data_IF_250727702306
#
_entry.id   IF_250727702306
#
_cell.length_a   1.000
_cell.length_b   1.000
_cell.length_c   1.000
_cell.angle_alpha   90.00
_cell.angle_beta   90.00
_cell.angle_gamma   90.00
#
_symmetry.space_group_name_H-M   'P 1'
#
loop_
_entity.id
_entity.type
_entity.pdbx_description
1 polymer ?
#
# COMPACT_ATOMS: atom_id res chain seq x y z
N UNK A 1 -44.80 -39.01 64.76
CA UNK A 1 -44.11 -40.41 64.80
C UNK A 1 -43.45 -40.43 63.67
N UNK A 2 -42.63 -40.20 62.76
CA UNK A 2 -42.24 -40.77 61.77
C UNK A 2 -41.19 -41.65 61.27
N UNK A 3 -41.86 -43.35 60.67
CA UNK A 3 -40.77 -44.51 60.99
C UNK A 3 -39.45 -43.99 60.18
N UNK A 4 -38.53 -44.88 60.40
CA UNK A 4 -37.02 -45.09 60.08
C UNK A 4 -37.19 -46.27 58.43
N UNK A 5 -36.81 -45.87 58.09
CA UNK A 5 -36.77 -47.24 57.23
C UNK A 5 -34.70 -46.81 56.40
N UNK A 6 -34.57 -48.28 56.39
CA UNK A 6 -32.90 -48.95 57.15
C UNK A 6 -32.01 -48.34 55.80
N UNK A 7 -30.64 -47.89 55.66
CA UNK A 7 -29.40 -48.01 55.21
C UNK A 7 -29.03 -49.03 55.01
N UNK A 8 -28.47 -49.32 53.20
CA UNK A 8 -28.37 -50.44 52.95
C UNK A 8 -26.63 -50.22 52.44
N UNK A 9 -25.75 -51.12 52.18
CA UNK A 9 -24.36 -50.90 52.27
C UNK A 9 -24.00 -50.23 50.91
N UNK A 10 -22.72 -49.66 50.97
CA UNK A 10 -22.11 -48.64 50.07
C UNK A 10 -21.43 -49.13 49.44
N UNK A 11 -21.62 -49.97 48.43
CA UNK A 11 -20.69 -50.29 47.39
C UNK A 11 -19.59 -49.29 46.63
N UNK A 12 -18.28 -49.48 46.99
CA UNK A 12 -17.48 -48.51 46.24
C UNK A 12 -17.69 -48.29 44.94
N UNK A 13 -17.78 -47.51 44.14
CA UNK A 13 -17.58 -47.50 42.69
C UNK A 13 -16.01 -47.56 42.02
N UNK A 14 -16.38 -48.34 41.23
CA UNK A 14 -14.75 -48.39 40.80
C UNK A 14 -14.46 -46.80 39.89
N UNK A 15 -13.37 -46.82 40.50
CA UNK A 15 -12.95 -45.28 39.35
C UNK A 15 -12.29 -46.01 37.70
N UNK A 16 -12.89 -45.55 36.99
CA UNK A 16 -12.72 -45.53 35.82
C UNK A 16 -12.00 -44.95 35.31
N UNK A 17 -10.72 -45.11 34.21
CA UNK A 17 -9.57 -44.27 33.82
C UNK A 17 -9.94 -42.62 33.37
N UNK A 18 -9.88 -41.63 33.75
CA UNK A 18 -10.63 -40.15 33.30
C UNK A 18 -9.40 -40.36 31.91
N UNK A 19 -8.27 -40.62 32.44
CA UNK A 19 -6.93 -40.17 31.06
C UNK A 19 -6.37 -40.24 30.02
N UNK A 20 -7.47 -41.79 29.64
CA UNK A 20 -7.65 -42.20 27.93
C UNK A 20 -8.47 -41.80 27.37
N UNK A 21 -9.45 -41.11 27.60
CA UNK A 21 -10.90 -39.90 26.72
C UNK A 21 -9.76 -38.66 26.43
N UNK A 22 -9.13 -38.17 27.26
CA UNK A 22 -8.56 -37.00 27.57
C UNK A 22 -7.55 -36.60 26.54
N UNK A 23 -6.45 -37.84 26.30
CA UNK A 23 -5.53 -37.87 25.56
C UNK A 23 -6.15 -38.34 24.31
N UNK A 24 -7.42 -38.82 23.83
CA UNK A 24 -7.38 -39.21 22.42
C UNK A 24 -8.07 -37.76 22.10
N UNK A 25 -9.33 -36.92 23.10
CA UNK A 25 -9.63 -35.73 22.17
C UNK A 25 -8.74 -35.02 22.18
N UNK A 26 -7.67 -35.12 22.87
CA UNK A 26 -6.21 -33.76 22.37
C UNK A 26 -5.96 -34.38 21.32
N UNK A 27 -5.91 -35.89 20.90
CA UNK A 27 -5.63 -35.96 19.32
C UNK A 27 -6.13 -35.30 18.51
N UNK A 28 -7.71 -36.00 18.46
CA UNK A 28 -8.26 -35.27 17.44
C UNK A 28 -8.60 -33.89 17.15
N UNK A 29 -8.11 -32.87 18.13
CA UNK A 29 -8.22 -31.54 18.23
C UNK A 29 -6.57 -31.07 17.62
N UNK A 30 -5.61 -31.99 17.79
CA UNK A 30 -4.50 -31.73 17.13
C UNK A 30 -4.36 -31.85 15.58
N UNK A 31 -5.22 -32.95 15.45
CA UNK A 31 -5.92 -33.52 13.61
C UNK A 31 -6.79 -32.73 13.08
N UNK A 32 -7.39 -32.25 13.97
CA UNK A 32 -7.96 -30.68 13.33
C UNK A 32 -7.76 -29.45 12.70
N UNK A 33 -6.65 -29.28 13.97
CA UNK A 33 -6.12 -28.02 13.80
C UNK A 33 -4.62 -28.25 12.66
N UNK A 34 -4.63 -29.16 12.76
CA UNK A 34 -3.32 -30.03 11.16
C UNK A 34 -4.04 -29.51 10.07
N UNK A 35 -5.10 -30.08 10.13
CA UNK A 35 -6.42 -30.18 8.77
C UNK A 35 -6.36 -28.64 8.29
N UNK A 36 -6.52 -27.94 9.51
CA UNK A 36 -7.43 -26.69 9.35
C UNK A 36 -5.86 -25.71 8.48
N UNK A 37 -4.54 -25.55 9.19
CA UNK A 37 -3.50 -25.40 9.18
C UNK A 37 -3.29 -25.88 7.70
N UNK A 38 -3.09 -27.64 7.35
CA UNK A 38 -2.98 -27.55 5.79
C UNK A 38 -4.15 -27.08 4.77
N UNK A 39 -5.40 -26.61 4.66
CA UNK A 39 -6.13 -25.99 3.53
C UNK A 39 -5.60 -24.41 3.82
N UNK A 40 -5.28 -24.12 4.79
CA UNK A 40 -4.82 -22.73 4.69
C UNK A 40 -3.68 -22.42 4.12
N UNK A 41 -2.67 -23.13 4.28
CA UNK A 41 -1.05 -23.59 3.78
C UNK A 41 -1.52 -23.42 2.34
N UNK A 42 -2.31 -24.77 1.70
CA UNK A 42 -2.86 -25.03 0.52
C UNK A 42 -3.52 -23.72 -0.04
N UNK A 43 -4.27 -23.20 -0.04
CA UNK A 43 -4.81 -22.10 -0.21
C UNK A 43 -4.06 -20.74 -0.42
N UNK A 44 -3.15 -20.67 0.77
CA UNK A 44 -2.15 -19.42 0.40
C UNK A 44 -0.89 -19.94 -0.95
N UNK A 45 -1.03 -20.98 -0.98
CA UNK A 45 -0.35 -21.77 -2.17
C UNK A 45 -0.58 -21.39 -3.67
N UNK A 46 -2.03 -21.90 -3.46
CA UNK A 46 -2.63 -21.44 -4.43
C UNK A 46 -2.75 -20.20 -5.26
N UNK A 47 -3.00 -19.13 -3.68
CA UNK A 47 -3.20 -17.99 -4.41
C UNK A 47 -1.46 -17.38 -4.78
N UNK A 48 -0.90 -17.90 -4.16
CA UNK A 48 0.77 -17.26 -4.62
C UNK A 48 1.16 -17.88 -6.38
N UNK A 49 0.86 -19.20 -6.11
CA UNK A 49 0.94 -19.56 -8.32
C UNK A 49 -0.14 -18.63 -8.84
N UNK A 50 -1.50 -18.31 -8.50
CA UNK A 50 -1.97 -17.21 -9.11
C UNK A 50 -1.42 -15.78 -10.06
N UNK A 51 -0.82 -15.68 -8.19
CA UNK A 51 -0.37 -14.09 -8.51
C UNK A 51 1.22 -13.68 -9.30
N UNK A 52 1.79 -15.10 -9.18
CA UNK A 52 3.05 -15.28 -9.69
C UNK A 52 2.81 -15.28 -11.18
N UNK A 53 1.88 -16.06 -11.64
CA UNK A 53 1.71 -16.66 -13.40
C UNK A 53 1.03 -15.46 -14.04
N UNK A 54 0.44 -14.25 -13.29
CA UNK A 54 -0.67 -13.52 -13.75
C UNK A 54 0.30 -11.91 -13.77
N UNK A 55 0.50 -11.31 -12.09
CA UNK A 55 1.15 -10.60 -11.88
C UNK A 55 1.90 -9.77 -12.71
N UNK A 56 1.95 -8.42 -13.71
CA UNK A 56 2.66 -8.25 -14.53
C UNK A 56 4.24 -8.36 -13.95
N UNK A 57 4.97 -8.25 -14.94
CA UNK A 57 7.01 -8.33 -14.65
C UNK A 57 7.53 -7.15 -15.13
N UNK A 58 8.37 -6.37 -14.70
CA UNK A 58 8.93 -5.74 -15.20
C UNK A 58 10.77 -5.65 -14.51
N UNK A 59 11.69 -5.44 -15.38
CA UNK A 59 13.28 -5.38 -14.72
C UNK A 59 13.18 -3.60 -14.51
N UNK A 60 12.91 -3.41 -13.30
CA UNK A 60 13.38 -2.18 -12.55
C UNK A 60 14.66 -1.76 -11.65
N UNK A 61 14.83 -2.85 -10.77
CA UNK A 61 15.90 -2.84 -10.12
C UNK A 61 17.18 -2.92 -10.40
N UNK A 62 17.75 -2.06 -9.67
CA UNK A 62 19.21 -1.32 -9.84
C UNK A 62 20.36 -2.42 -9.99
N UNK A 63 20.08 -3.40 -9.31
CA UNK A 63 21.44 -4.38 -9.02
C UNK A 63 22.31 -3.64 -8.03
N UNK A 64 22.13 -2.48 -6.90
CA UNK A 64 23.07 -2.08 -6.01
C UNK A 64 23.17 -2.90 -4.89
N UNK A 65 24.04 -3.14 -4.19
CA UNK A 65 24.19 -3.62 -2.67
C UNK A 65 23.25 -3.20 -1.69
N UNK A 66 22.44 -4.13 -1.26
CA UNK A 66 21.32 -3.80 -0.28
C UNK A 66 21.78 -3.02 0.90
N UNK A 67 20.53 -1.74 1.20
CA UNK A 67 21.01 -1.44 2.28
C UNK A 67 19.99 -1.77 3.64
N UNK A 68 20.25 -1.26 4.89
CA UNK A 68 20.08 -2.36 5.97
C UNK A 68 18.20 -1.77 5.85
N UNK A 69 17.10 -2.98 6.04
CA UNK A 69 16.62 -2.75 5.91
C UNK A 69 15.07 -2.98 4.94
N UNK A 70 14.19 -3.12 4.58
CA UNK A 70 13.73 -3.71 3.09
C UNK A 70 12.61 -1.66 2.61
N UNK A 71 12.86 -2.12 1.71
CA UNK A 71 12.26 -0.81 0.68
C UNK A 71 11.70 -1.06 -0.33
N UNK A 72 10.31 -0.65 -0.42
CA UNK A 72 9.82 -0.69 -1.95
C UNK A 72 9.35 0.89 -2.56
N UNK A 73 9.59 0.58 -3.70
CA UNK A 73 9.29 1.77 -4.36
C UNK A 73 7.59 1.54 -4.72
N UNK A 74 7.06 2.05 -4.57
CA UNK A 74 5.69 2.51 -5.12
C UNK A 74 5.12 3.36 -6.16
N UNK A 75 4.70 2.92 -7.23
CA UNK A 75 4.47 4.35 -8.26
C UNK A 75 2.96 4.24 -8.99
N UNK A 76 2.25 4.96 -8.98
CA UNK A 76 1.16 5.59 -9.62
C UNK A 76 1.63 6.06 -11.13
N UNK A 77 1.42 4.85 -12.32
CA UNK A 77 1.48 5.24 -13.55
C UNK A 77 0.26 5.67 -14.04
N UNK A 78 0.37 6.92 -14.95
CA UNK A 78 -1.11 7.04 -15.87
C UNK A 78 -0.25 6.78 -17.55
N UNK A 79 0.14 5.66 -17.23
CA UNK A 79 0.22 5.16 -18.22
C UNK A 79 -0.84 5.02 -19.96
N UNK A 80 -1.53 5.74 -20.59
CA UNK A 80 -2.92 5.60 -21.30
C UNK A 80 -2.76 4.29 -21.15
N UNK A 81 -3.92 2.99 -20.52
CA UNK A 81 -3.65 2.31 -21.43
C UNK A 81 -5.06 1.77 -22.04
N UNK A 82 -4.56 2.15 -23.21
CA UNK A 82 -5.22 1.55 -24.28
C UNK A 82 -4.35 0.16 -24.21
N UNK A 83 -4.43 -0.97 -24.02
CA UNK A 83 -4.84 -2.51 -24.06
C UNK A 83 -3.59 -3.20 -24.66
N UNK A 84 -2.30 -2.30 -24.65
CA UNK A 84 -0.95 -2.93 -25.12
C UNK A 84 0.22 -1.99 -24.48
N UNK A 85 1.18 -3.25 -23.82
CA UNK A 85 2.34 -2.72 -23.64
C UNK A 85 3.10 -2.14 -24.95
N UNK A 86 3.23 -0.92 -24.34
CA UNK A 86 3.79 0.02 -26.18
C UNK A 86 5.41 -0.78 -26.33
N UNK A 87 5.40 -1.33 -26.84
CA UNK A 87 6.81 -2.71 -27.57
C UNK A 87 7.71 -1.05 -28.13
N UNK A 88 6.94 0.30 -27.98
CA UNK A 88 7.90 1.12 -28.71
C UNK A 88 7.66 2.62 -28.46
N UNK A 89 8.20 2.51 -26.70
CA UNK A 89 9.02 4.39 -26.39
C UNK A 89 8.14 4.64 -25.08
N UNK A 90 8.55 5.20 -23.82
CA UNK A 90 8.21 6.22 -22.70
C UNK A 90 7.52 7.95 -23.63
N UNK A 91 6.96 8.01 -24.44
CA UNK A 91 6.26 8.99 -25.01
C UNK A 91 5.26 9.14 -24.72
N UNK A 92 5.49 9.91 -23.37
CA UNK A 92 3.66 9.89 -22.99
C UNK A 92 3.84 9.32 -21.36
N UNK A 93 4.35 8.55 -20.97
CA UNK A 93 3.83 8.01 -19.13
C UNK A 93 4.96 8.77 -18.25
N UNK A 94 3.63 9.05 -17.38
CA UNK A 94 4.52 9.98 -15.97
C UNK A 94 4.26 9.62 -14.66
N UNK A 95 5.19 8.98 -14.06
CA UNK A 95 4.91 9.06 -12.82
C UNK A 95 4.20 9.66 -11.81
N UNK A 96 2.87 10.20 -11.25
CA UNK A 96 1.66 10.92 -10.85
C UNK A 96 2.19 10.69 -9.34
N UNK A 97 2.51 9.49 -9.16
CA UNK A 97 2.33 9.34 -7.49
C UNK A 97 3.47 8.21 -7.44
N UNK A 98 4.55 9.05 -6.50
CA UNK A 98 6.21 7.97 -6.11
C UNK A 98 5.86 7.75 -4.70
N UNK A 99 5.91 6.89 -4.47
CA UNK A 99 5.81 6.52 -2.54
C UNK A 99 7.08 5.36 -2.29
N UNK A 100 7.99 6.17 -1.29
CA UNK A 100 8.44 4.90 -0.69
C UNK A 100 8.31 4.34 0.73
N UNK A 101 8.14 3.00 0.67
CA UNK A 101 7.42 2.61 1.85
C UNK A 101 8.89 1.94 2.56
N UNK A 102 9.45 1.78 3.72
CA UNK A 102 10.98 1.43 4.02
C UNK A 102 10.58 1.35 5.82
N UNK A 103 11.10 -0.33 5.69
CA UNK A 103 10.72 -1.09 6.81
C UNK A 103 12.13 -1.62 7.51
N UNK A 104 12.62 -0.49 8.99
CA UNK A 104 13.53 -0.92 9.28
C UNK A 104 13.93 -0.75 11.03
N UNK A 105 14.58 -1.23 11.79
CA UNK A 105 14.25 -1.39 13.15
C UNK A 105 13.65 -1.13 13.47
N UNK A 106 12.31 -2.30 13.16
CA UNK A 106 10.67 -2.09 13.84
C UNK A 106 9.93 -1.15 13.90
N UNK A 107 10.51 -0.13 12.50
CA UNK A 107 9.56 0.80 12.30
C UNK A 107 9.36 0.79 10.66
N UNK A 108 8.07 1.04 10.03
CA UNK A 108 7.87 0.66 9.00
C UNK A 108 7.18 2.00 8.56
N UNK A 109 7.26 2.96 7.39
CA UNK A 109 7.21 4.72 7.11
C UNK A 109 7.03 4.62 5.75
N UNK A 110 6.54 5.31 5.41
CA UNK A 110 5.58 5.55 3.47
C UNK A 110 5.58 7.11 3.66
N UNK A 111 6.99 7.31 2.52
CA UNK A 111 7.40 8.55 2.16
C UNK A 111 6.75 8.97 0.46
N UNK A 112 5.58 9.58 0.68
CA UNK A 112 5.56 10.71 -0.17
C UNK A 112 6.37 11.25 -1.65
N UNK A 113 7.13 11.11 -2.26
CA UNK A 113 7.89 12.00 -3.26
C UNK A 113 6.81 13.06 -3.86
N UNK A 114 6.57 14.24 -4.14
CA UNK A 114 5.69 15.40 -4.61
C UNK A 114 6.63 14.70 -6.55
N UNK A 115 5.94 14.33 -7.59
CA UNK A 115 6.16 14.09 -8.75
C UNK A 115 6.74 15.13 -9.43
N UNK A 116 6.97 16.59 -9.27
CA UNK A 116 7.74 17.80 -9.38
C UNK A 116 8.64 17.93 -8.46
N UNK A 117 9.27 17.02 -7.63
CA UNK A 117 10.35 16.83 -6.85
C UNK A 117 11.59 17.21 -8.05
N UNK A 118 12.79 18.26 -7.48
CA UNK A 118 13.59 18.75 -8.41
C UNK A 118 14.84 17.49 -7.57
N UNK A 119 15.32 16.93 -8.47
CA UNK A 119 16.67 15.73 -8.08
C UNK A 119 17.47 15.34 -9.40
N UNK A 120 18.78 15.04 -8.78
CA UNK A 120 19.46 14.54 -9.68
C UNK A 120 19.55 13.20 -10.39
N UNK A 121 18.59 13.48 -11.61
CA UNK A 121 18.51 12.46 -12.60
C UNK A 121 19.91 11.78 -13.05
N UNK A 122 20.49 10.65 -12.95
CA UNK A 122 21.82 9.57 -13.21
C UNK A 122 22.07 9.88 -15.24
N UNK A 123 22.77 10.60 -15.50
CA UNK A 123 23.11 10.73 -16.77
C UNK A 123 22.32 11.98 -17.14
N UNK A 124 20.93 12.68 -16.56
CA UNK A 124 20.32 13.89 -17.42
C UNK A 124 20.89 15.07 -16.60
N UNK A 125 20.98 15.19 -15.72
CA UNK A 125 21.52 16.15 -14.38
C UNK A 125 20.06 16.60 -13.44
N UNK A 126 19.84 17.79 -13.19
CA UNK A 126 18.75 18.04 -12.53
C UNK A 126 17.66 18.45 -12.81
N UNK A 127 16.12 17.69 -12.83
CA UNK A 127 15.49 17.73 -13.35
C UNK A 127 13.89 17.25 -12.28
N UNK A 128 13.15 17.26 -12.38
CA UNK A 128 11.75 16.75 -12.05
C UNK A 128 11.77 15.12 -11.53
N UNK A 129 11.38 14.72 -10.41
CA UNK A 129 11.37 13.23 -10.09
C UNK A 129 10.95 12.39 -11.25
N UNK A 130 9.67 12.86 -11.91
CA UNK A 130 8.95 11.89 -13.01
C UNK A 130 9.39 11.83 -14.22
N UNK A 131 9.96 12.85 -14.36
CA UNK A 131 10.92 13.30 -15.81
C UNK A 131 11.83 11.80 -15.59
N UNK A 132 12.81 11.63 -14.51
CA UNK A 132 13.39 10.13 -14.62
C UNK A 132 12.85 9.00 -15.40
N UNK A 133 11.27 8.88 -15.12
CA UNK A 133 10.25 7.46 -15.31
C UNK A 133 9.90 8.19 -16.91
N UNK A 134 10.23 9.38 -17.39
CA UNK A 134 9.49 9.57 -18.93
C UNK A 134 11.27 9.09 -19.63
N UNK A 135 12.13 9.69 -19.48
CA UNK A 135 13.22 9.42 -19.71
C UNK A 135 14.08 7.89 -19.87
N UNK A 136 13.45 7.23 -18.94
CA UNK A 136 14.73 5.66 -18.53
C UNK A 136 13.09 4.68 -18.39
N UNK A 137 11.74 4.84 -17.94
CA UNK A 137 10.79 4.38 -17.10
C UNK A 137 11.74 3.73 -15.65
N UNK A 138 10.48 2.92 -15.51
CA UNK A 138 10.82 2.20 -13.92
C UNK A 138 12.67 1.77 -13.50
N UNK A 139 13.29 1.71 -14.14
CA UNK A 139 14.96 1.77 -13.92
C UNK A 139 15.73 2.90 -14.00
N UNK A 140 15.00 3.89 -14.45
CA UNK A 140 15.47 5.07 -13.99
C UNK A 140 15.38 5.84 -12.65
N UNK A 141 14.16 5.95 -13.04
CA UNK A 141 13.17 6.31 -11.44
C UNK A 141 13.68 5.53 -9.97
N UNK A 142 14.24 4.03 -10.60
CA UNK A 142 14.79 3.57 -9.14
C UNK A 142 16.67 3.80 -9.04
N UNK A 143 16.84 4.36 -10.07
CA UNK A 143 18.48 4.89 -9.92
C UNK A 143 18.33 5.99 -9.27
N UNK A 144 17.41 6.67 -9.28
CA UNK A 144 17.43 8.20 -9.52
C UNK A 144 16.53 8.52 -7.68
N UNK A 145 15.54 7.30 -7.07
CA UNK A 145 15.44 7.37 -6.02
C UNK A 145 16.65 7.01 -4.60
N UNK A 146 16.94 6.57 -5.43
CA UNK A 146 18.18 5.41 -4.75
C UNK A 146 19.00 6.54 -4.35
N UNK A 147 19.22 7.49 -5.51
CA UNK A 147 20.39 8.49 -5.58
C UNK A 147 20.24 9.81 -4.33
N UNK A 148 18.69 9.77 -4.67
CA UNK A 148 17.92 11.06 -3.57
C UNK A 148 17.80 10.54 -1.87
N UNK A 149 17.36 9.52 -1.65
CA UNK A 149 17.37 8.28 -0.78
C UNK A 149 18.31 8.22 0.26
N UNK A 150 19.96 7.50 -0.64
CA UNK A 150 20.58 6.86 -0.23
C UNK A 150 19.99 5.29 0.05
N UNK A 151 18.75 4.49 -0.19
CA UNK A 151 18.59 3.17 -0.13
C UNK A 151 19.01 2.64 -1.02
N UNK A 152 19.11 1.82 -0.86
CA UNK A 152 18.86 0.32 -2.02
C UNK A 152 17.31 0.08 -2.02
N UNK A 153 16.35 0.11 -3.16
CA UNK A 153 14.92 -0.56 -3.74
C UNK A 153 15.33 -1.87 -3.61
N UNK A 154 14.83 -2.57 -2.81
CA UNK A 154 14.37 -4.13 -2.88
C UNK A 154 13.46 -4.48 -4.01
N UNK A 155 12.35 -3.97 -3.92
CA UNK A 155 10.87 -3.81 -4.82
C UNK A 155 10.30 -3.17 -5.06
N UNK A 156 9.68 -3.18 -6.59
CA UNK A 156 9.49 -2.29 -7.37
C UNK A 156 7.92 -2.54 -7.52
N UNK A 157 7.01 -1.78 -7.33
CA UNK A 157 5.64 -2.00 -7.71
C UNK A 157 5.13 -0.62 -8.95
N UNK A 158 4.45 -1.27 -9.04
CA UNK A 158 3.48 -0.34 -10.56
C UNK A 158 1.94 -0.10 -10.32
N UNK A 159 1.38 0.63 -10.10
CA UNK A 159 -0.41 0.66 -10.06
C UNK A 159 -0.71 1.28 -11.37
N UNK A 160 -1.47 0.19 -12.06
CA UNK A 160 -1.98 1.57 -13.38
C UNK A 160 -3.27 2.19 -12.72
N UNK A 161 -3.52 3.24 -13.23
CA UNK A 161 -4.54 4.70 -13.06
C UNK A 161 -6.05 3.56 -13.51
N UNK A 162 -5.82 2.92 -14.32
CA UNK A 162 -7.18 1.64 -14.45
C UNK A 162 -7.32 0.77 -13.88
N UNK A 163 -6.73 0.05 -13.30
CA UNK A 163 -6.98 -0.93 -12.12
C UNK A 163 -7.29 -0.37 -10.84
N UNK A 164 -7.61 0.95 -10.55
CA UNK A 164 -7.58 1.53 -9.20
C UNK A 164 -9.46 1.51 -9.47
N UNK A 165 -10.12 1.68 -9.90
CA UNK A 165 -11.47 0.92 -10.02
C UNK A 165 -12.18 0.02 -9.42
N UNK A 166 -11.34 -1.14 -10.73
CA UNK A 166 -11.59 -2.70 -10.09
C UNK A 166 -10.44 -2.74 -8.69
N UNK A 167 -9.66 -2.38 -8.03
CA UNK A 167 -9.08 -2.67 -6.96
C UNK A 167 -10.13 -2.56 -5.54
N UNK A 168 -10.83 -1.21 -6.09
CA UNK A 168 -11.69 -0.31 -5.03
C UNK A 168 -13.05 -1.48 -5.15
N UNK A 169 -13.38 -1.53 -6.12
CA UNK A 169 -14.75 -2.61 -6.41
C UNK A 169 -14.53 -4.08 -5.74
N UNK A 170 -13.46 -4.49 -5.88
CA UNK A 170 -12.43 -5.95 -5.33
C UNK A 170 -12.94 -5.40 -4.15
N UNK A 171 -12.69 -4.93 -3.03
CA UNK A 171 -12.34 -4.56 -1.92
C UNK A 171 -14.28 -4.37 -1.36
N UNK A 172 -14.89 -3.99 -2.16
CA UNK A 172 -16.25 -4.16 -1.94
C UNK A 172 -16.44 -1.98 -0.98
N UNK A 173 -15.92 -1.04 -1.73
CA UNK A 173 -15.58 -0.40 -1.63
C UNK A 173 -14.85 0.18 -0.63
N UNK A 174 -14.44 2.03 -0.58
CA UNK A 174 -13.26 2.31 0.61
C UNK A 174 -14.59 3.51 0.97
N UNK A 175 -13.74 3.73 2.11
CA UNK A 175 -14.41 5.01 3.08
C UNK A 175 -13.50 6.09 2.55
N UNK A 176 -13.79 7.50 2.41
CA UNK A 176 -13.12 8.63 1.75
C UNK A 176 -13.71 9.41 2.63
N UNK A 177 -13.23 10.73 2.80
CA UNK A 177 -13.79 11.48 3.43
C UNK A 177 -13.63 13.05 3.36
N UNK A 178 -14.43 14.01 2.99
CA UNK A 178 -14.74 15.74 2.44
C UNK A 178 -14.97 15.88 3.44
N UNK A 179 -14.66 17.24 4.18
CA UNK A 179 -15.26 18.47 4.81
C UNK A 179 -15.98 19.40 4.27
N UNK A 180 -15.69 19.46 2.73
CA UNK A 180 -16.69 20.38 2.07
C UNK A 180 -17.46 19.69 1.05
N UNK A 181 -18.04 20.38 0.14
CA UNK A 181 -19.18 19.79 -0.96
C UNK A 181 -18.42 20.04 -2.55
N UNK A 182 -18.58 19.42 -3.16
CA UNK A 182 -17.79 19.47 -4.83
C UNK A 182 -18.66 18.94 -5.56
N UNK A 183 -18.31 20.03 -6.45
CA UNK A 183 -19.33 19.17 -7.95
C UNK A 183 -18.20 19.70 -8.86
N UNK A 184 -17.18 19.02 -9.46
CA UNK A 184 -16.20 18.72 -10.35
C UNK A 184 -16.02 18.08 -11.55
N UNK A 185 -16.62 19.12 -12.53
CA UNK A 185 -16.86 18.73 -13.58
C UNK A 185 -15.99 17.64 -14.88
N UNK A 186 -14.76 18.18 -14.55
CA UNK A 186 -13.40 17.53 -15.03
C UNK A 186 -13.33 15.94 -14.29
N UNK A 187 -13.25 15.99 -13.50
CA UNK A 187 -12.99 14.73 -12.45
C UNK A 187 -14.50 13.76 -12.66
N UNK A 188 -15.43 14.64 -12.65
CA UNK A 188 -16.79 14.26 -12.58
C UNK A 188 -17.13 13.57 -10.91
N UNK A 189 -16.48 13.91 -9.98
CA UNK A 189 -16.53 13.78 -8.55
C UNK A 189 -18.00 14.68 -8.29
N UNK A 190 -18.98 14.60 -7.74
CA UNK A 190 -20.24 15.07 -6.54
C UNK A 190 -19.75 14.79 -5.07
N UNK A 191 -19.86 15.45 -4.40
CA UNK A 191 -19.48 15.28 -2.79
C UNK A 191 -20.48 16.12 -2.27
N UNK A 192 -21.37 15.67 -1.24
CA UNK A 192 -22.70 16.09 -0.41
C UNK A 192 -22.15 15.98 0.69
N UNK A 193 -22.00 16.75 1.39
CA UNK A 193 -21.09 16.64 2.71
C UNK A 193 -22.40 16.79 4.18
N UNK A 194 -23.88 16.92 3.50
CA UNK A 194 -25.13 16.24 4.00
C UNK A 194 -25.73 15.35 4.34
N UNK A 195 -24.87 14.57 3.64
CA UNK A 195 -24.79 12.93 3.78
C UNK A 195 -24.28 12.33 4.55
N UNK A 196 -22.82 13.05 4.87
CA UNK A 196 -21.71 12.70 5.98
C UNK A 196 -20.78 13.38 4.96
N UNK A 197 -19.97 13.87 5.83
CA UNK A 197 -18.53 14.39 5.42
C UNK A 197 -17.62 12.92 5.09
N UNK A 198 -17.31 11.92 5.83
CA UNK A 198 -17.40 10.57 5.69
C UNK A 198 -17.97 9.69 4.66
N UNK A 199 -17.90 9.48 3.71
CA UNK A 199 -18.84 8.25 3.20
C UNK A 199 -18.06 7.31 2.46
N UNK A 200 -18.36 6.22 2.51
CA UNK A 200 -18.14 4.94 1.71
C UNK A 200 -18.48 5.04 -0.06
N UNK A 201 -18.23 4.68 -0.48
CA UNK A 201 -17.65 5.03 -2.22
C UNK A 201 -17.34 3.61 -3.08
N UNK A 202 -17.76 3.44 -4.38
CA UNK A 202 -17.21 2.34 -5.61
C UNK A 202 -15.91 3.26 -6.21
N UNK A 203 -15.12 2.14 -6.95
CA UNK A 203 -13.98 2.54 -7.66
C UNK A 203 -14.53 4.20 -8.57
N UNK A 204 -16.03 4.03 -9.04
CA UNK A 204 -16.12 5.12 -9.84
C UNK A 204 -15.93 6.56 -9.09
N UNK A 205 -17.01 6.56 -8.10
CA UNK A 205 -16.13 7.69 -7.22
C UNK A 205 -15.10 7.69 -6.33
N UNK A 206 -14.33 6.62 -6.48
CA UNK A 206 -13.00 6.50 -5.73
C UNK A 206 -12.00 7.34 -7.07
N UNK A 207 -12.32 6.72 -8.18
CA UNK A 207 -11.34 7.50 -9.30
C UNK A 207 -11.56 8.83 -9.07
N UNK A 208 -12.84 9.21 -9.58
CA UNK A 208 -12.78 10.71 -9.51
C UNK A 208 -12.52 11.33 -8.59
N UNK A 209 -12.70 11.10 -7.23
CA UNK A 209 -11.87 11.86 -6.22
C UNK A 209 -10.53 11.48 -5.92
N UNK A 210 -10.03 10.66 -6.65
CA UNK A 210 -8.36 10.81 -6.61
C UNK A 210 -8.03 11.40 -7.91
N UNK A 211 -8.61 11.92 -8.70
CA UNK A 211 -8.22 12.35 -10.46
C UNK A 211 -8.77 14.21 -9.74
N UNK A 212 -9.60 14.68 -8.87
CA UNK A 212 -10.00 15.66 -8.33
C UNK A 212 -8.79 16.92 -8.56
N UNK A 213 -8.54 18.05 -9.16
CA UNK A 213 -7.87 18.81 -9.07
C UNK A 213 -7.96 20.22 -8.86
N UNK A 214 -9.10 20.68 -9.67
CA UNK A 214 -9.77 22.51 -9.61
C UNK A 214 -10.54 22.71 -8.32
N UNK A 215 -11.38 22.10 -7.69
CA UNK A 215 -11.92 21.77 -6.62
C UNK A 215 -11.17 21.51 -5.50
N UNK A 216 -9.90 21.53 -5.36
CA UNK A 216 -9.22 21.07 -4.19
C UNK A 216 -8.29 22.63 -3.68
N UNK A 217 -8.53 23.20 -2.67
CA UNK A 217 -7.92 23.98 -2.06
C UNK A 217 -5.91 24.03 -2.13
N UNK A 218 -5.71 23.28 -1.45
CA UNK A 218 -4.21 22.84 -1.93
C UNK A 218 -3.73 22.28 -3.36
N UNK A 219 -4.39 22.38 -4.33
CA UNK A 219 -3.63 22.06 -6.10
C UNK A 219 -3.49 21.15 -5.99
N UNK A 220 -2.35 20.58 -6.81
CA UNK A 220 -1.67 19.22 -7.20
C UNK A 220 -1.55 18.40 -5.84
N UNK A 221 -0.61 19.16 -4.68
CA UNK A 221 -0.37 18.84 -3.40
C UNK A 221 -1.35 17.61 -3.01
N UNK A 222 -2.81 18.32 -3.04
CA UNK A 222 -3.79 17.78 -2.55
C UNK A 222 -4.17 16.44 -3.26
N UNK A 223 -3.97 16.42 -4.58
CA UNK A 223 -4.27 15.37 -5.57
C UNK A 223 -3.18 14.15 -4.93
N UNK A 224 -2.36 14.13 -4.56
CA UNK A 224 -1.35 13.02 -4.56
C UNK A 224 -1.74 12.56 -3.11
N UNK A 225 -2.06 13.64 -2.14
CA UNK A 225 -2.83 13.13 -0.79
C UNK A 225 -4.29 12.22 -0.98
N UNK A 226 -4.68 12.76 -1.48
CA UNK A 226 -6.19 11.76 -1.91
C UNK A 226 -5.87 10.47 -2.75
N UNK A 227 -5.16 10.50 -3.84
CA UNK A 227 -4.13 8.98 -4.16
C UNK A 227 -3.77 8.45 -3.01
N UNK A 228 -3.21 9.05 -2.26
CA UNK A 228 -2.75 8.00 -1.01
C UNK A 228 -3.84 7.79 -0.08
N UNK A 229 -4.73 8.36 0.42
CA UNK A 229 -5.78 8.22 1.15
C UNK A 229 -6.35 7.01 0.18
N UNK A 230 -6.66 6.91 -0.78
CA UNK A 230 -7.64 6.12 -1.40
C UNK A 230 -6.68 4.51 -1.54
N UNK A 231 -5.19 4.67 -1.72
CA UNK A 231 -4.64 3.48 -1.52
C UNK A 231 -4.57 3.09 -0.17
N UNK A 232 -4.37 3.60 1.00
CA UNK A 232 -4.70 3.46 2.23
C UNK A 232 -6.21 2.53 2.70
N UNK A 233 -7.07 3.31 1.94
CA UNK A 233 -8.84 2.96 2.88
C UNK A 233 -8.52 1.60 1.42
N UNK A 234 -7.54 1.58 0.44
CA UNK A 234 -7.93 0.19 -0.15
C UNK A 234 -7.20 -0.92 0.36
N UNK A 235 -5.72 -0.64 1.29
CA UNK A 235 -4.94 -2.06 1.88
C UNK A 235 -6.01 -2.10 2.97
N UNK A 236 -6.56 -1.08 4.05
CA UNK A 236 -7.17 -1.40 4.98
C UNK A 236 -8.78 -2.30 4.89
N UNK A 237 -9.32 -2.17 3.79
CA UNK A 237 -10.39 -3.11 3.49
C UNK A 237 -9.45 -4.48 2.78
N UNK A 238 -8.64 -4.69 1.81
CA UNK A 238 -7.84 -5.87 1.81
C UNK A 238 -7.38 -6.55 3.44
N UNK A 239 -6.93 -5.94 4.02
CA UNK A 239 -6.51 -7.24 5.21
C UNK A 239 -7.97 -7.33 6.23
N UNK A 240 -8.92 -6.86 5.69
CA UNK A 240 -10.50 -6.68 6.98
C UNK A 240 -10.16 -8.50 7.18
N UNK A 241 -10.95 -8.50 8.16
CA UNK A 241 -11.05 -10.23 8.38
C UNK A 241 -12.21 -10.59 8.08
N UNK A 242 -13.01 -9.64 7.05
CA UNK A 242 -14.16 -10.51 6.45
C UNK A 242 -13.56 -10.72 4.75
N UNK A 243 -12.21 -10.01 4.75
CA UNK A 243 -11.97 -10.38 3.02
C UNK A 243 -10.94 -11.76 3.28
N UNK A 244 -10.21 -11.53 4.29
CA UNK A 244 -9.42 -12.34 4.70
C UNK A 244 -9.64 -13.80 5.01
N UNK A 245 -11.36 -13.47 5.44
CA UNK A 245 -11.60 -15.39 5.57
C UNK A 245 -12.57 -15.58 4.27
N UNK A 246 -12.97 -14.53 3.45
CA UNK A 246 -13.83 -15.27 2.19
C UNK A 246 -13.16 -15.27 1.23
N UNK A 247 -12.97 -16.44 0.69
CA UNK A 247 -12.21 -16.85 -0.46
C UNK A 247 -13.05 -16.31 -1.47
N UNK A 248 -14.21 -16.43 -1.91
CA UNK A 248 -14.44 -15.33 -3.03
C UNK A 248 -14.54 -14.00 -3.03
N UNK A 249 -13.71 -13.23 -2.40
CA UNK A 249 -13.43 -11.83 -1.94
C UNK A 249 -11.56 -12.00 -2.33
N UNK A 250 -10.92 -13.06 -1.88
CA UNK A 250 -9.77 -13.36 -2.28
C UNK A 250 -9.72 -13.04 -3.41
N UNK A 251 -10.32 -14.46 -3.87
CA UNK A 251 -10.21 -14.43 -5.54
C UNK A 251 -10.49 -13.28 -6.30
N UNK A 252 -11.14 -12.87 -6.33
CA UNK A 252 -11.75 -11.08 -7.01
C UNK A 252 -10.54 -10.37 -6.44
N UNK A 253 -9.91 -10.03 -5.27
CA UNK A 253 -8.84 -9.28 -4.82
C UNK A 253 -7.36 -9.37 -5.49
N UNK A 254 -7.16 -10.66 -5.69
CA UNK A 254 -5.81 -11.18 -6.55
C UNK A 254 -6.07 -11.17 -7.63
N UNK A 255 -7.35 -11.41 -8.57
CA UNK A 255 -7.61 -11.35 -10.21
C UNK A 255 -7.47 -9.68 -10.32
N UNK A 256 -8.31 -8.48 -9.47
CA UNK A 256 -8.18 -7.12 -9.88
C UNK A 256 -6.70 -7.07 -9.81
N UNK A 257 -6.03 -6.88 -8.51
CA UNK A 257 -4.91 -6.67 -8.34
C UNK A 257 -3.87 -7.35 -9.33
N UNK A 258 -4.18 -8.46 -9.32
CA UNK A 258 -3.04 -8.69 -10.77
C UNK A 258 -3.28 -8.18 -11.76
N UNK A 259 -3.71 -7.59 -12.57
CA UNK A 259 -4.60 -6.77 -13.76
C UNK A 259 -4.01 -5.53 -13.36
N UNK A 260 -4.42 -4.63 -11.91
CA UNK A 260 -3.39 -3.50 -11.87
C UNK A 260 -2.43 -3.51 -11.86
N UNK A 261 -1.50 -4.36 -11.31
CA UNK A 261 -0.39 -4.08 -10.43
C UNK A 261 0.80 -5.07 -11.20
N UNK A 262 1.92 -3.87 -11.94
CA UNK A 262 2.91 -4.65 -12.19
C UNK A 262 3.94 -4.61 -11.37
N UNK A 263 4.65 -5.57 -11.40
CA UNK A 263 5.95 -5.30 -9.78
C UNK A 263 7.34 -6.31 -10.34
N UNK A 264 8.84 -5.96 -9.90
CA UNK A 264 9.68 -6.42 -10.15
C UNK A 264 9.86 -8.04 -10.16
N UNK A 265 10.49 -8.37 -10.89
CA UNK A 265 10.98 -10.23 -10.86
C UNK A 265 11.12 -11.27 -9.98
N UNK A 266 11.59 -10.37 -8.39
CA UNK A 266 11.55 -11.07 -7.73
C UNK A 266 10.37 -11.25 -6.54
N UNK A 267 9.55 -10.13 -6.78
CA UNK A 267 8.63 -10.07 -6.20
C UNK A 267 7.28 -11.18 -5.53
N UNK A 268 6.69 -11.81 -4.88
CA UNK A 268 6.24 -12.75 -4.92
C UNK A 268 4.61 -12.37 -4.07
N UNK A 269 3.41 -13.07 -3.73
CA UNK A 269 2.29 -12.83 -3.03
C UNK A 269 2.77 -12.45 -1.57
N UNK A 270 3.77 -13.32 -0.61
CA UNK A 270 4.43 -12.71 0.22
C UNK A 270 5.06 -11.38 0.67
N UNK A 271 5.90 -11.24 -0.07
CA UNK A 271 6.29 -9.88 -0.23
C UNK A 271 5.07 -8.89 -0.39
N UNK A 272 4.47 -8.87 -1.27
CA UNK A 272 3.03 -8.03 -1.74
C UNK A 272 2.35 -7.61 0.16
N UNK A 273 2.05 -9.26 0.54
CA UNK A 273 1.43 -9.29 1.92
C UNK A 273 1.83 -8.37 3.25
N UNK A 274 3.80 -8.91 2.97
CA UNK A 274 4.62 -7.72 3.99
C UNK A 274 4.38 -6.46 3.52
N UNK A 275 4.78 -5.91 2.17
CA UNK A 275 4.50 -4.60 2.04
C UNK A 275 3.00 -3.94 2.41
N UNK A 276 1.98 -4.56 2.25
CA UNK A 276 0.57 -4.13 2.27
C UNK A 276 0.34 -3.92 3.98
N UNK A 277 1.44 -4.77 4.67
CA UNK A 277 1.03 -4.66 6.08
C UNK A 277 1.83 -3.61 6.69
N UNK A 278 3.48 -3.68 5.70
CA UNK A 278 4.19 -2.43 6.24
C UNK A 278 3.22 -0.56 5.89
N UNK A 279 2.78 -1.34 4.94
CA UNK A 279 1.58 0.55 4.67
C UNK A 279 0.66 0.74 5.54
N UNK A 280 0.08 -0.46 6.15
CA UNK A 280 -1.01 0.24 7.53
C UNK A 280 -0.37 0.51 8.35
N UNK A 281 0.46 -0.51 8.72
CA UNK A 281 1.54 -0.10 9.94
C UNK A 281 2.01 1.90 9.83
N UNK A 282 2.57 2.16 9.26
CA UNK A 282 3.22 3.11 8.71
C UNK A 282 1.85 4.45 8.94
N UNK A 283 0.75 4.12 8.46
CA UNK A 283 -0.34 4.88 7.85
C UNK A 283 -0.89 4.46 9.32
N UNK A 284 -1.55 3.73 10.36
CA UNK A 284 -1.87 3.30 11.35
C UNK A 284 -0.82 4.64 12.55
N UNK A 285 0.28 4.50 12.23
CA UNK A 285 1.36 4.91 13.55
C UNK A 285 1.39 6.81 12.98
N UNK A 286 0.87 7.31 12.31
CA UNK A 286 0.95 8.63 11.52
C UNK A 286 2.72 8.96 10.68
N UNK A 287 3.14 7.73 10.26
CA UNK A 287 4.40 7.74 9.68
C UNK A 287 4.25 7.85 8.36
N UNK A 288 3.55 8.53 7.45
CA UNK A 288 3.13 8.62 6.34
C UNK A 288 2.90 9.85 5.82
N UNK A 289 3.80 10.48 4.46
CA UNK A 289 3.19 11.95 4.06
C UNK A 289 4.70 12.41 3.54
N UNK A 290 4.78 13.56 2.80
CA UNK A 290 5.89 13.97 2.34
C UNK A 290 7.29 14.48 2.92
N UNK A 291 8.04 14.45 2.20
CA UNK A 291 9.50 15.13 2.98
C UNK A 291 9.64 16.44 3.32
N UNK A 292 9.97 16.81 4.09
CA UNK A 292 9.92 18.79 4.71
C UNK A 292 10.12 19.35 3.05
N UNK A 293 9.35 20.33 2.62
CA UNK A 293 9.23 21.22 1.22
C UNK A 293 10.08 22.44 1.92
N UNK A 294 10.70 23.22 0.86
CA UNK A 294 11.69 24.36 1.32
C UNK A 294 10.42 25.06 0.39
N UNK A 295 10.50 25.14 -0.91
CA UNK A 295 9.70 25.74 -1.69
C UNK A 295 8.91 24.72 -2.96
N UNK A 296 7.79 25.39 -3.21
CA UNK A 296 6.23 24.47 -3.96
C UNK A 296 6.88 25.34 -5.22
N UNK A 297 7.98 26.46 -5.91
CA UNK A 297 7.96 27.20 -7.07
C UNK A 297 9.21 27.60 -7.16
N UNK A 298 9.96 25.67 -7.00
CA UNK A 298 11.17 26.35 -7.36
C UNK A 298 11.90 25.84 -8.97
N UNK A 299 12.25 27.22 -9.40
CA UNK A 299 12.53 27.31 -10.67
C UNK A 299 14.35 27.10 -10.89
N UNK A 300 14.51 26.15 -11.17
CA UNK A 300 16.42 25.85 -11.14
C UNK A 300 16.53 26.39 -13.05
N UNK A 301 15.61 26.85 -13.48
CA UNK A 301 15.65 27.09 -15.40
C UNK A 301 15.49 25.67 -15.80
N UNK A 302 14.77 25.82 -17.13
CA UNK A 302 14.58 24.96 -18.10
C UNK A 302 14.05 23.83 -17.81
N UNK A 303 13.46 23.85 -17.06
CA UNK A 303 12.31 22.54 -16.45
C UNK A 303 11.20 23.24 -16.01
N UNK A 304 10.63 24.57 -16.02
CA UNK A 304 10.46 25.23 -14.86
C UNK A 304 9.48 25.13 -14.04
N UNK A 305 8.61 25.44 -12.85
CA UNK A 305 8.61 25.17 -11.56
C UNK A 305 8.70 24.12 -11.00
N UNK A 306 9.62 23.65 -10.00
CA UNK A 306 9.39 22.08 -9.11
C UNK A 306 9.29 22.31 -7.43
N UNK A 307 9.55 21.36 -6.98
CA UNK A 307 9.28 21.03 -5.69
C UNK A 307 10.40 20.93 -5.20
N UNK A 308 11.06 21.75 -4.61
CA UNK A 308 12.21 21.77 -3.34
C UNK A 308 12.40 21.10 -2.06
N UNK A 309 12.66 20.24 -1.98
CA UNK A 309 12.68 19.67 -0.45
C UNK A 309 13.83 20.80 0.13
N UNK A 310 13.52 20.34 2.01
CA UNK A 310 14.22 20.96 2.49
C UNK A 310 15.49 20.78 2.40
N UNK A 311 16.83 21.76 3.21
CA UNK A 311 18.14 21.35 3.06
C UNK A 311 18.69 20.87 2.00
N UNK A 312 17.58 21.50 0.31
CA UNK A 312 17.83 21.05 -0.84
C UNK A 312 17.66 19.91 -1.62
N UNK A 313 17.92 18.57 -0.85
CA UNK A 313 17.22 17.29 -0.98
C UNK A 313 16.98 16.87 0.37
N UNK A 314 16.53 17.26 1.45
CA UNK A 314 16.52 16.65 3.03
C UNK A 314 17.07 15.36 2.92
N UNK A 315 18.56 15.78 3.44
CA UNK A 315 19.50 14.94 3.89
C UNK A 315 18.98 14.26 5.27
N UNK A 316 18.74 15.11 6.26
CA UNK A 316 18.57 14.56 7.86
C UNK A 316 17.26 13.78 7.92
N UNK A 317 16.02 14.10 6.79
CA UNK A 317 15.25 12.96 6.87
C UNK A 317 15.16 11.91 6.04
N UNK A 318 16.37 11.70 5.20
CA UNK A 318 16.61 10.28 4.70
C UNK A 318 17.56 9.97 5.53
N UNK A 319 18.56 10.38 6.12
CA UNK A 319 19.00 9.72 7.15
C UNK A 319 18.33 9.26 8.74
N UNK A 320 17.65 9.93 8.76
CA UNK A 320 16.37 9.48 9.85
C UNK A 320 15.26 7.85 9.48
N UNK A 321 15.26 7.98 8.13
CA UNK A 321 14.42 7.45 7.34
C UNK A 321 15.52 6.23 7.27
N UNK A 322 16.55 6.04 6.48
CA UNK A 322 17.26 5.02 6.79
C UNK A 322 17.23 4.63 8.09
N UNK A 323 17.73 4.94 8.94
CA UNK A 323 17.63 4.78 10.24
C UNK A 323 16.76 3.77 11.05
N UNK A 324 15.55 4.12 10.24
CA UNK A 324 14.02 3.33 11.34
C UNK A 324 13.70 4.36 12.32
N UNK A 325 14.23 5.89 12.22
CA UNK A 325 13.93 6.76 12.86
C UNK A 325 12.87 8.08 13.23
N UNK A 326 12.25 7.94 11.82
CA UNK A 326 11.22 9.07 12.07
C UNK A 326 10.32 9.06 12.56
N UNK A 327 9.55 10.53 12.51
CA UNK A 327 8.37 10.77 13.69
C UNK A 327 7.60 11.29 12.86
N UNK A 328 6.54 11.60 13.13
CA UNK A 328 5.41 12.45 12.43
C UNK A 328 5.46 13.72 12.20
N UNK A 329 6.62 14.57 13.27
CA UNK A 329 7.19 15.93 13.17
C UNK A 329 8.24 16.08 12.01
N UNK A 330 8.93 15.22 11.33
CA UNK A 330 9.54 15.00 10.60
C UNK A 330 8.93 15.11 9.17
N UNK A 331 7.84 14.72 8.77
CA UNK A 331 7.11 15.02 7.81
C UNK A 331 6.27 16.27 7.77
N UNK A 332 6.26 16.81 6.06
CA UNK A 332 5.79 18.02 5.99
C UNK A 332 4.40 17.74 6.35
N UNK A 333 3.94 19.28 6.88
CA UNK A 333 3.10 19.80 7.72
C UNK A 333 2.46 20.32 6.46
N UNK A 334 1.52 19.98 5.68
CA UNK A 334 0.31 20.67 4.98
C UNK A 334 -0.52 21.35 6.17
N UNK A 335 0.00 22.72 6.56
CA UNK A 335 -1.11 23.49 7.59
C UNK A 335 -1.88 24.07 6.76
N UNK A 336 -3.17 23.58 6.77
CA UNK A 336 -4.66 24.52 6.27
C UNK A 336 -4.18 25.64 6.12
N UNK A 337 -4.18 26.56 5.04
CA UNK A 337 -4.26 27.94 4.62
C UNK A 337 -5.02 28.47 5.39
N UNK A 338 -5.43 29.58 6.53
CA UNK A 338 -6.47 29.99 6.52
C UNK A 338 -7.25 30.89 6.02
#
# INVERSE_FOLDING_TARGET
MRPDLPSGPISPGRRTPRRRRWRRALGWTALVIALVLGVIVGRVAWLAHEVDDKLGRVDALSGKKDTAGETWLIVGSDARGDGGIADDGTEGSRADSIMLLHRNNGQSSLTTLPRDTYVQIPGRGGDKINAAYAYGGPELLVQTVERLSGLTIDHYMEVGMAGVKETVDAVDGIDACLDYDVDDRDSGLVWDTSKGTCQHIDGEKALAYSRMRKSDPTGDIGRGLRQRAVISAVVDRAVSAKTLISWPRQDKLVDAGTKALTADKDTGLTDIGKMVLGFREASSQGLAGAPPIDSLDYEPGGIGAAVLLKDETAPDFFSKLRAGRLTSSDFNKIEPTS
#
